data_IF_846895796661
#
_entry.id   IF_846895796661
#
_cell.length_a   1.000
_cell.length_b   1.000
_cell.length_c   1.000
_cell.angle_alpha   90.00
_cell.angle_beta   90.00
_cell.angle_gamma   90.00
#
_symmetry.space_group_name_H-M   'P 1'
#
loop_
_entity.id
_entity.type
_entity.pdbx_description
1 polymer ?
#
# COMPACT_ATOMS: atom_id res chain seq x y z
N UNK A 1 31.34 0.76 -3.53
CA UNK A 1 30.83 0.62 -4.21
C UNK A 1 29.19 0.60 -3.71
N UNK A 2 28.33 1.15 -3.40
CA UNK A 2 26.74 0.34 -2.83
C UNK A 2 26.18 1.11 -4.22
N UNK A 3 25.86 -0.32 -5.05
CA UNK A 3 24.59 -0.22 -5.44
C UNK A 3 23.49 -0.49 -5.45
N UNK A 4 22.88 -0.19 -3.75
CA UNK A 4 21.75 -0.58 -3.76
C UNK A 4 20.94 0.75 -3.76
N UNK A 5 20.63 1.76 -3.78
CA UNK A 5 19.84 3.13 -3.20
C UNK A 5 19.28 3.54 -4.11
N UNK A 6 19.66 3.23 -5.59
CA UNK A 6 18.62 3.53 -6.87
C UNK A 6 17.18 3.26 -7.28
N UNK A 7 16.68 2.72 -6.36
CA UNK A 7 15.13 1.85 -7.07
C UNK A 7 14.10 2.39 -6.31
N UNK A 8 14.32 3.44 -5.46
CA UNK A 8 12.98 3.76 -4.89
C UNK A 8 12.73 4.99 -5.58
N UNK A 9 11.60 4.31 -6.67
CA UNK A 9 10.86 5.41 -7.48
C UNK A 9 9.90 6.10 -6.40
N UNK A 10 9.51 7.68 -6.61
CA UNK A 10 8.67 8.70 -6.12
C UNK A 10 7.44 8.09 -7.03
N UNK A 11 6.74 7.46 -6.22
CA UNK A 11 5.34 7.47 -6.73
C UNK A 11 4.69 8.54 -6.78
N UNK A 12 3.46 8.58 -7.46
CA UNK A 12 2.58 9.75 -7.10
C UNK A 12 1.54 9.62 -6.67
N UNK A 13 0.84 9.77 -5.58
CA UNK A 13 -0.53 9.56 -4.40
C UNK A 13 -1.59 9.29 -5.43
N UNK A 14 -1.97 9.19 -6.82
CA UNK A 14 -2.67 8.42 -7.74
C UNK A 14 -2.15 6.89 -7.78
N UNK A 15 -0.49 7.18 -7.77
CA UNK A 15 -0.37 5.66 -8.05
C UNK A 15 -0.05 4.91 -6.97
N UNK A 16 0.24 5.61 -6.15
CA UNK A 16 -0.06 4.89 -4.65
C UNK A 16 -1.06 4.39 -4.06
N UNK A 17 -2.12 5.29 -4.87
CA UNK A 17 -3.74 4.79 -4.18
C UNK A 17 -4.32 3.53 -4.74
N UNK A 18 -3.36 3.18 -6.08
CA UNK A 18 -3.99 2.09 -7.56
C UNK A 18 -3.14 0.74 -6.87
N UNK A 19 -2.24 1.08 -6.46
CA UNK A 19 -1.07 0.25 -6.16
C UNK A 19 -1.38 -0.49 -5.26
N UNK A 20 -2.10 0.21 -4.06
CA UNK A 20 -2.61 -0.04 -2.78
C UNK A 20 -4.10 -0.88 -2.92
N UNK A 21 -4.75 -0.27 -3.94
CA UNK A 21 -5.87 -1.14 -4.39
C UNK A 21 -5.62 -2.56 -5.43
N UNK A 22 -4.74 -2.55 -5.88
CA UNK A 22 -4.66 -3.54 -6.68
C UNK A 22 -3.88 -5.11 -5.58
N UNK A 23 -3.08 -4.22 -4.65
CA UNK A 23 -2.59 -5.03 -3.49
C UNK A 23 -3.59 -6.02 -3.02
N UNK A 24 -4.81 -4.89 -2.68
CA UNK A 24 -6.11 -5.47 -1.81
C UNK A 24 -6.65 -6.55 -2.57
N UNK A 25 -7.01 -6.77 -3.97
CA UNK A 25 -7.77 -7.57 -4.81
C UNK A 25 -6.62 -8.54 -5.06
N UNK A 26 -5.36 -8.58 -5.23
CA UNK A 26 -4.73 -9.44 -4.92
C UNK A 26 -4.76 -10.42 -4.41
N UNK A 27 -5.17 -9.98 -2.73
CA UNK A 27 -5.02 -10.83 -1.48
C UNK A 27 -6.32 -11.86 -1.18
N UNK A 28 -7.29 -10.94 -1.72
CA UNK A 28 -8.46 -11.72 -1.82
C UNK A 28 -9.46 -11.30 -0.65
N UNK A 29 -9.89 -12.26 -0.36
CA UNK A 29 -11.27 -11.83 1.20
C UNK A 29 -10.24 -12.60 2.64
N UNK A 30 -9.51 -11.38 2.89
CA UNK A 30 -8.47 -11.69 3.80
C UNK A 30 -9.46 -10.74 5.23
N UNK A 31 -8.92 -10.79 6.57
CA UNK A 31 -9.69 -9.89 7.78
C UNK A 31 -8.96 -8.69 7.64
N UNK A 32 -9.84 -7.50 7.79
CA UNK A 32 -9.72 -6.22 7.76
C UNK A 32 -8.79 -5.54 8.94
N UNK A 33 -8.20 -6.53 9.77
CA UNK A 33 -7.67 -6.40 10.66
C UNK A 33 -5.99 -6.85 10.17
N UNK A 34 -5.60 -7.51 9.14
CA UNK A 34 -3.69 -8.44 9.02
C UNK A 34 -3.92 -7.73 7.52
N UNK A 35 -5.11 -7.51 6.72
CA UNK A 35 -4.92 -6.76 5.18
C UNK A 35 -3.65 -5.36 5.44
N UNK A 36 -3.72 -4.11 6.13
CA UNK A 36 -3.08 -3.55 6.45
C UNK A 36 -1.36 -3.32 6.97
N UNK A 37 -1.31 -4.45 7.45
CA UNK A 37 0.32 -4.80 7.95
C UNK A 37 0.64 -5.66 6.29
N UNK A 38 -0.34 -6.30 5.87
CA UNK A 38 0.41 -7.00 4.47
C UNK A 38 0.53 -6.06 3.69
N UNK A 39 -0.57 -5.15 3.47
CA UNK A 39 -0.18 -3.91 2.70
C UNK A 39 0.94 -3.18 2.60
N UNK A 40 1.14 -2.77 3.80
CA UNK A 40 2.50 -2.02 4.74
C UNK A 40 3.69 -2.48 3.97
N UNK A 41 3.67 -3.57 4.31
CA UNK A 41 5.01 -5.13 4.50
C UNK A 41 5.47 -4.96 2.90
N UNK A 42 4.59 -5.14 2.07
CA UNK A 42 4.33 -5.12 0.48
C UNK A 42 5.04 -3.63 -0.43
N UNK A 43 4.63 -2.43 0.57
CA UNK A 43 4.55 -1.29 -0.50
C UNK A 43 5.70 -0.38 0.43
N UNK A 44 6.20 -0.68 1.67
CA UNK A 44 7.03 -0.47 2.30
C UNK A 44 9.01 -0.63 1.94
N UNK A 45 8.74 -1.83 1.42
CA UNK A 45 9.90 -2.21 0.34
C UNK A 45 10.08 -1.41 -0.74
N UNK A 46 9.47 -0.98 -1.38
CA UNK A 46 9.11 -0.18 -2.80
C UNK A 46 9.23 1.54 -2.68
N UNK A 47 8.67 2.25 -1.61
CA UNK A 47 8.41 3.28 -1.59
C UNK A 47 8.94 4.18 -0.09
N UNK A 48 9.39 5.53 -0.08
CA UNK A 48 9.72 6.14 1.11
C UNK A 48 8.62 7.08 1.35
N UNK A 49 8.25 6.80 2.62
CA UNK A 49 7.29 7.75 3.10
C UNK A 49 6.09 7.19 3.90
N UNK A 50 6.07 6.40 4.96
CA UNK A 50 5.58 5.25 6.11
C UNK A 50 4.08 6.23 6.23
N UNK A 51 4.34 7.10 6.68
CA UNK A 51 3.23 7.93 7.36
C UNK A 51 1.81 8.24 6.05
N UNK A 52 2.16 8.53 4.59
CA UNK A 52 1.58 8.43 3.70
C UNK A 52 0.82 7.34 3.25
N UNK A 53 1.45 6.17 3.65
CA UNK A 53 1.21 4.79 3.05
C UNK A 53 0.11 4.21 4.05
N UNK A 54 0.18 4.42 5.57
CA UNK A 54 -0.50 4.43 6.45
C UNK A 54 -2.48 4.75 6.03
N UNK A 55 -2.50 6.01 6.05
CA UNK A 55 -3.13 6.71 5.22
C UNK A 55 -4.15 6.29 4.18
N UNK A 56 -3.30 5.90 2.96
CA UNK A 56 -3.98 5.65 2.00
C UNK A 56 -4.81 3.87 2.37
N UNK A 57 -3.68 3.30 2.73
CA UNK A 57 -4.05 1.74 3.21
C UNK A 57 -6.01 1.70 3.89
N UNK A 58 -5.32 2.41 5.26
CA UNK A 58 -6.65 2.93 6.10
C UNK A 58 -8.10 3.20 5.10
N UNK A 59 -7.82 4.05 4.14
CA UNK A 59 -8.66 4.81 3.63
C UNK A 59 -9.61 3.67 2.34
N UNK A 60 -8.68 3.13 1.79
CA UNK A 60 -8.89 1.99 0.66
C UNK A 60 -9.41 0.75 1.57
N UNK A 61 -9.33 0.17 2.88
CA UNK A 61 -9.75 -0.30 3.43
C UNK A 61 -11.13 -0.51 3.79
N UNK A 62 -11.48 0.91 4.13
CA UNK A 62 -12.76 1.51 4.83
C UNK A 62 -13.78 1.63 3.75
N UNK A 63 -13.04 2.09 2.33
CA UNK A 63 -14.20 2.57 1.37
C UNK A 63 -14.56 0.90 1.05
N UNK A 64 -13.89 -0.26 1.07
CA UNK A 64 -14.51 -1.60 0.91
C UNK A 64 -15.20 -2.07 1.57
N UNK A 65 -14.95 -1.60 2.69
CA UNK A 65 -15.53 -1.91 4.59
C UNK A 65 -17.04 -1.56 4.05
N UNK A 66 -17.44 -0.30 3.24
CA UNK A 66 -18.36 0.10 3.52
C UNK A 66 -19.63 0.09 2.02
N UNK A 67 -18.94 -0.47 1.13
CA UNK A 67 -19.88 -1.04 -0.10
C UNK A 67 -20.27 0.23 -1.16
N UNK A 68 -18.79 0.68 -1.11
CA UNK A 68 -19.16 1.61 -1.88
C UNK A 68 -17.81 2.06 -3.43
#
# INVERSE_FOLDING_TARGET
>A
MNKSDETRQKLSEQSLRQLINDTIDAMGPLDATEMPHRIKAKLSAHIRGEESIEALIAEAISRRGKGE
#
